data_IF_282877980171
#
_entry.id   IF_282877980171
#
_cell.length_a   1.000
_cell.length_b   1.000
_cell.length_c   1.000
_cell.angle_alpha   90.00
_cell.angle_beta   90.00
_cell.angle_gamma   90.00
#
_symmetry.space_group_name_H-M   'P 1'
#
loop_
_entity.id
_entity.type
_entity.pdbx_description
1 polymer ?
#
# COMPACT_ATOMS: atom_id res chain seq x y z
N UNK A 1 30.55 -24.25 -43.70
CA UNK A 1 31.30 -23.07 -43.70
C UNK A 1 30.99 -22.09 -44.75
N UNK A 2 31.32 -22.88 -45.98
CA UNK A 2 31.63 -21.46 -46.91
C UNK A 2 29.97 -20.89 -47.39
N UNK A 3 29.16 -21.57 -47.03
CA UNK A 3 27.84 -21.00 -47.44
C UNK A 3 27.54 -19.72 -46.46
N UNK A 4 27.80 -19.66 -45.19
CA UNK A 4 28.03 -18.89 -44.14
C UNK A 4 29.04 -17.53 -44.26
N UNK A 5 29.87 -18.18 -44.55
CA UNK A 5 30.66 -16.73 -45.19
C UNK A 5 30.83 -16.14 -46.45
N UNK A 6 30.00 -16.80 -47.18
CA UNK A 6 28.73 -16.12 -48.20
C UNK A 6 27.83 -15.31 -48.11
N UNK A 7 26.91 -15.56 -47.30
CA UNK A 7 25.96 -14.74 -46.75
C UNK A 7 26.46 -13.55 -46.30
N UNK A 8 27.51 -13.75 -44.98
CA UNK A 8 27.64 -12.55 -44.44
C UNK A 8 28.62 -11.70 -45.33
N UNK A 9 29.28 -11.70 -46.04
CA UNK A 9 29.99 -10.78 -47.34
C UNK A 9 29.06 -10.10 -48.37
N UNK A 10 27.75 -11.01 -48.14
CA UNK A 10 26.68 -10.63 -49.03
C UNK A 10 26.27 -9.65 -48.08
N UNK A 11 25.16 -9.86 -46.98
CA UNK A 11 25.23 -8.71 -46.14
C UNK A 11 26.07 -7.34 -45.83
N UNK A 12 27.36 -7.57 -45.67
CA UNK A 12 28.42 -6.25 -45.71
C UNK A 12 28.08 -5.91 -47.12
N UNK A 13 27.84 -6.09 -48.31
CA UNK A 13 27.76 -5.48 -49.68
C UNK A 13 26.78 -4.81 -49.70
N UNK A 14 25.84 -5.19 -49.07
CA UNK A 14 24.58 -4.47 -49.53
C UNK A 14 24.09 -3.72 -48.28
N UNK A 15 24.99 -2.63 -47.76
CA UNK A 15 24.77 -1.73 -46.39
C UNK A 15 23.17 -1.18 -46.37
N UNK A 16 23.24 -0.56 -47.31
CA UNK A 16 21.73 0.33 -47.67
C UNK A 16 20.50 -0.86 -46.97
N UNK A 17 20.33 -1.46 -48.27
CA UNK A 17 18.99 -2.83 -48.31
C UNK A 17 19.42 -3.30 -46.70
N UNK A 18 20.58 -4.02 -46.30
CA UNK A 18 20.57 -4.64 -45.26
C UNK A 18 20.46 -3.46 -43.73
N UNK A 19 20.29 -2.65 -44.23
CA UNK A 19 20.00 -1.71 -42.77
C UNK A 19 18.71 -1.31 -42.49
N UNK A 20 18.18 -0.91 -43.97
CA UNK A 20 16.39 -0.73 -43.87
C UNK A 20 15.89 -2.55 -43.16
N UNK A 21 16.03 -2.90 -43.61
CA UNK A 21 15.60 -4.50 -43.04
C UNK A 21 15.91 -4.83 -41.95
N UNK A 22 16.82 -4.17 -41.46
CA UNK A 22 17.59 -4.16 -39.61
C UNK A 22 16.92 -3.59 -39.13
N UNK A 23 16.64 -2.34 -39.33
CA UNK A 23 15.70 -1.34 -38.61
C UNK A 23 14.31 -1.65 -38.55
N UNK A 24 13.60 -2.44 -39.58
CA UNK A 24 11.99 -2.93 -39.34
C UNK A 24 12.16 -3.85 -38.39
N UNK A 25 13.28 -4.93 -38.35
CA UNK A 25 12.94 -6.11 -37.76
C UNK A 25 13.36 -5.66 -36.47
N UNK A 26 14.37 -4.28 -35.75
CA UNK A 26 14.68 -4.06 -34.66
C UNK A 26 13.27 -3.90 -34.04
N UNK A 27 12.45 -2.69 -34.73
CA UNK A 27 11.14 -1.88 -34.47
C UNK A 27 10.03 -2.78 -33.90
N UNK A 28 9.72 -3.93 -34.94
CA UNK A 28 9.20 -5.13 -34.86
C UNK A 28 9.71 -6.09 -33.71
N UNK A 29 10.50 -6.36 -33.04
CA UNK A 29 11.87 -6.75 -32.05
C UNK A 29 10.88 -6.03 -30.57
N UNK A 30 11.74 -4.86 -31.02
CA UNK A 30 11.46 -4.12 -29.51
C UNK A 30 9.87 -3.89 -29.29
N UNK A 31 8.91 -3.66 -30.36
CA UNK A 31 7.39 -3.74 -30.29
C UNK A 31 7.25 -4.73 -28.88
N UNK A 32 7.57 -6.02 -29.61
CA UNK A 32 7.05 -7.25 -28.99
C UNK A 32 7.60 -7.65 -27.99
N UNK A 33 8.90 -7.31 -27.51
CA UNK A 33 9.25 -7.19 -26.14
C UNK A 33 9.34 -6.73 -25.22
N UNK A 34 8.26 -5.27 -25.42
CA UNK A 34 7.49 -4.42 -24.87
C UNK A 34 6.16 -4.74 -24.17
N UNK A 35 5.71 -5.39 -25.25
CA UNK A 35 4.11 -6.23 -25.18
C UNK A 35 4.09 -7.11 -24.35
N UNK A 36 5.13 -8.23 -24.37
CA UNK A 36 5.80 -9.00 -23.17
C UNK A 36 5.82 -8.62 -22.00
N UNK A 37 6.65 -7.53 -21.85
CA UNK A 37 7.65 -7.45 -20.56
C UNK A 37 6.26 -6.65 -19.94
N UNK A 38 5.17 -5.55 -20.55
CA UNK A 38 3.90 -5.07 -20.13
C UNK A 38 3.16 -6.40 -19.65
N UNK A 39 2.81 -7.20 -20.22
CA UNK A 39 1.66 -8.41 -19.87
C UNK A 39 2.35 -9.15 -18.56
N UNK A 40 3.80 -8.86 -18.34
CA UNK A 40 4.68 -9.86 -17.47
C UNK A 40 4.48 -9.01 -15.90
N UNK A 41 4.42 -7.79 -16.46
CA UNK A 41 4.57 -6.65 -15.46
C UNK A 41 2.66 -6.92 -14.69
N UNK A 42 2.07 -6.48 -15.79
CA UNK A 42 0.66 -6.51 -14.99
C UNK A 42 -0.12 -8.14 -14.53
N UNK A 43 1.10 -9.41 -15.05
CA UNK A 43 0.32 -10.45 -14.55
C UNK A 43 0.75 -10.31 -12.92
N UNK A 44 2.32 -9.90 -12.96
CA UNK A 44 2.90 -9.74 -11.44
C UNK A 44 2.23 -8.94 -10.28
N UNK A 45 1.75 -7.97 -11.13
CA UNK A 45 1.31 -7.21 -10.42
C UNK A 45 -0.48 -7.51 -9.90
N UNK A 46 -1.09 -7.99 -10.61
CA UNK A 46 -2.62 -8.61 -10.34
C UNK A 46 -2.40 -9.95 -9.36
N UNK A 47 -0.83 -10.72 -9.29
CA UNK A 47 -0.62 -11.62 -8.50
C UNK A 47 -0.17 -11.44 -6.95
N UNK A 48 0.31 -10.32 -7.34
CA UNK A 48 0.57 -9.51 -5.99
C UNK A 48 -0.30 -9.03 -4.79
N UNK A 49 -1.45 -8.12 -6.01
CA UNK A 49 -3.05 -7.95 -5.30
C UNK A 49 -3.22 -8.97 -4.95
N UNK A 50 -3.58 -9.79 -5.54
CA UNK A 50 -4.51 -11.14 -5.19
C UNK A 50 -3.41 -12.28 -3.88
N UNK A 51 -2.38 -11.77 -3.61
CA UNK A 51 -1.65 -12.43 -2.30
C UNK A 51 -1.72 -11.31 -1.58
N UNK A 52 -1.89 -9.92 -1.43
CA UNK A 52 -2.00 -9.05 -0.51
C UNK A 52 -3.63 -9.20 -0.15
N UNK A 53 -4.20 -8.83 -0.73
CA UNK A 53 -5.84 -8.56 -0.91
C UNK A 53 -6.42 -10.28 0.05
N UNK A 54 -6.06 -11.71 -0.55
CA UNK A 54 -5.92 -12.90 0.35
C UNK A 54 -5.65 -13.04 1.40
N UNK A 55 -4.53 -12.06 1.71
CA UNK A 55 -3.87 -12.62 2.88
C UNK A 55 -3.91 -11.10 3.61
N UNK A 56 -3.85 -10.48 3.49
CA UNK A 56 -3.90 -9.28 4.64
C UNK A 56 -5.71 -9.14 5.04
N UNK A 57 -5.76 -9.54 6.66
CA UNK A 57 -7.49 -9.35 7.03
C UNK A 57 -7.16 -8.12 7.75
N UNK A 58 -8.09 -6.87 7.53
CA UNK A 58 -8.19 -5.59 8.22
C UNK A 58 -9.36 -5.90 9.39
N UNK A 59 -9.11 -5.33 10.82
CA UNK A 59 -10.51 -5.32 11.81
C UNK A 59 -10.22 -3.89 11.95
N UNK A 60 -11.60 -3.54 12.03
CA UNK A 60 -12.21 -1.72 12.23
C UNK A 60 -13.03 -1.85 13.12
N UNK A 61 -13.03 -0.66 13.61
CA UNK A 61 -14.84 -0.42 14.52
C UNK A 61 -15.66 -0.46 13.39
N UNK A 62 -16.55 -1.52 13.48
CA UNK A 62 -18.12 -1.15 13.32
C UNK A 62 -18.58 0.36 13.52
N UNK A 63 -18.63 1.51 12.92
CA UNK A 63 -19.66 2.78 13.07
C UNK A 63 -20.88 2.56 12.65
N UNK A 64 -21.63 1.32 12.91
CA UNK A 64 -22.89 1.35 12.41
C UNK A 64 -23.80 1.35 13.64
N UNK A 65 -25.06 2.20 13.69
CA UNK A 65 -26.16 2.46 14.47
C UNK A 65 -26.19 1.17 15.81
N UNK A 66 -26.02 0.35 15.30
CA UNK A 66 -26.25 -1.63 15.94
C UNK A 66 -25.10 -2.08 16.94
N UNK A 67 -23.70 -1.45 16.72
CA UNK A 67 -23.10 -1.42 17.47
C UNK A 67 -22.88 -0.79 18.84
N UNK A 68 -22.99 -1.62 20.09
CA UNK A 68 -23.19 -0.71 21.36
C UNK A 68 -22.08 -0.52 21.81
N UNK A 69 -20.74 -0.02 20.92
CA UNK A 69 -19.90 0.21 21.68
C UNK A 69 -19.70 1.18 20.37
N UNK A 70 -20.12 2.23 19.55
CA UNK A 70 -20.05 3.13 18.60
C UNK A 70 -20.97 4.46 19.45
N UNK A 71 -20.06 5.48 19.34
CA UNK A 71 -20.62 6.55 19.73
C UNK A 71 -20.32 7.74 19.15
N UNK A 72 -21.18 8.84 19.03
CA UNK A 72 -21.19 9.66 17.89
C UNK A 72 -21.89 10.93 18.96
N UNK A 73 -20.95 12.18 19.06
CA UNK A 73 -21.13 13.53 19.74
C UNK A 73 -21.13 14.84 18.51
N UNK A 74 -22.34 15.17 18.73
CA UNK A 74 -22.33 16.34 17.44
C UNK A 74 -22.86 17.76 18.15
N UNK A 75 -21.60 18.78 17.42
CA UNK A 75 -21.75 19.98 18.10
C UNK A 75 -22.00 20.87 17.08
N UNK A 76 -22.20 22.28 17.47
CA UNK A 76 -22.75 23.19 16.54
C UNK A 76 -22.22 23.29 15.40
N UNK A 77 -20.72 23.07 15.17
CA UNK A 77 -19.62 23.19 14.22
C UNK A 77 -18.85 21.61 13.66
N UNK A 78 -19.64 20.86 13.96
CA UNK A 78 -18.56 19.38 14.04
C UNK A 78 -19.37 18.28 14.33
N UNK A 79 -18.85 16.82 14.71
CA UNK A 79 -19.52 16.01 15.04
C UNK A 79 -17.99 14.99 15.27
N UNK A 80 -17.92 14.20 16.57
CA UNK A 80 -16.79 13.70 17.10
C UNK A 80 -17.94 11.88 17.30
N UNK A 81 -16.79 11.07 16.34
CA UNK A 81 -17.02 9.54 16.05
C UNK A 81 -16.06 8.76 16.88
N UNK A 82 -16.59 7.95 17.72
CA UNK A 82 -15.55 6.76 18.56
C UNK A 82 -16.14 5.24 19.25
N UNK A 83 -15.21 5.06 19.53
CA UNK A 83 -15.39 3.49 19.97
C UNK A 83 -15.04 3.48 21.48
N UNK A 84 -16.47 3.36 22.05
CA UNK A 84 -16.23 3.09 23.66
C UNK A 84 -15.33 1.82 24.25
N UNK A 85 -15.23 1.06 23.33
CA UNK A 85 -14.26 -0.41 22.85
C UNK A 85 -12.72 0.28 22.33
N UNK A 86 -11.90 0.22 22.94
CA UNK A 86 -10.79 -0.23 22.04
C UNK A 86 -10.00 -1.80 21.55
N UNK A 87 -9.00 -1.49 20.89
CA UNK A 87 -8.28 -2.73 20.30
C UNK A 87 -7.04 -3.00 21.77
N UNK A 88 -6.99 -3.89 22.26
CA UNK A 88 -6.21 -4.89 23.41
C UNK A 88 -5.35 -5.39 22.77
N UNK A 89 -4.12 -5.14 23.40
CA UNK A 89 -2.57 -6.52 23.32
C UNK A 89 -3.46 -8.18 23.60
N UNK A 90 -5.03 -8.30 24.25
CA UNK A 90 -4.92 -9.64 24.62
C UNK A 90 -6.47 -9.95 22.92
N UNK A 91 -6.67 -8.87 22.69
CA UNK A 91 -7.21 -9.12 21.39
C UNK A 91 -6.72 -9.56 20.31
N UNK A 92 -4.98 -8.61 19.93
CA UNK A 92 -3.81 -8.83 18.75
C UNK A 92 -3.36 -10.63 19.56
N UNK A 93 -3.33 -10.72 20.34
CA UNK A 93 -2.98 -11.98 20.97
C UNK A 93 -3.81 -13.11 20.33
N UNK A 94 -5.09 -13.13 20.33
CA UNK A 94 -6.03 -14.02 20.01
C UNK A 94 -6.18 -14.09 18.60
N UNK A 95 -6.11 -12.85 17.88
CA UNK A 95 -6.12 -13.00 16.61
C UNK A 95 -4.58 -13.77 15.80
N UNK A 96 -3.45 -13.41 16.29
CA UNK A 96 -2.43 -14.18 16.18
C UNK A 96 -2.05 -15.71 16.20
N UNK A 97 -3.19 -16.31 17.04
CA UNK A 97 -3.39 -17.10 17.50
C UNK A 97 -4.26 -18.12 16.17
N UNK A 98 -5.00 -17.83 15.57
CA UNK A 98 -5.75 -17.80 14.85
C UNK A 98 -4.89 -18.73 13.31
N UNK A 99 -5.17 -19.63 12.98
CA UNK A 99 -4.19 -20.70 12.17
C UNK A 99 -4.31 -20.10 10.88
N UNK A 100 -2.63 -20.06 10.79
CA UNK A 100 -2.25 -19.30 9.29
C UNK A 100 -1.96 -18.28 9.34
N UNK A 101 -2.18 -17.25 10.29
CA UNK A 101 -1.70 -15.96 10.89
C UNK A 101 -0.10 -16.29 11.14
N UNK A 102 0.82 -14.99 10.13
CA UNK A 102 1.87 -14.81 10.44
C UNK A 102 2.54 -13.76 11.08
N UNK A 103 1.63 -12.52 10.86
CA UNK A 103 2.13 -11.04 11.15
C UNK A 103 0.20 -10.16 11.72
N UNK A 104 0.72 -9.55 12.48
CA UNK A 104 -0.81 -8.84 13.51
C UNK A 104 -0.13 -7.37 13.48
N UNK A 105 -0.36 -7.02 12.64
CA UNK A 105 0.02 -4.86 12.95
C UNK A 105 -1.70 -4.57 13.57
N UNK A 106 -1.15 -3.70 14.53
CA UNK A 106 -2.62 -3.33 15.67
C UNK A 106 -2.03 -1.45 16.32
N UNK A 107 -2.78 -0.89 15.54
CA UNK A 107 -2.62 0.90 16.37
C UNK A 107 -3.78 0.98 17.27
N UNK A 108 -3.86 2.27 17.86
CA UNK A 108 -4.86 2.69 18.64
C UNK A 108 -4.66 4.45 18.74
N UNK A 109 -5.86 4.93 18.08
CA UNK A 109 -5.38 6.38 17.83
C UNK A 109 -6.07 7.23 19.64
N UNK A 110 -5.45 7.76 20.17
CA UNK A 110 -5.94 8.56 21.36
C UNK A 110 -5.81 10.00 21.47
N UNK A 111 -6.85 10.62 21.62
CA UNK A 111 -6.79 11.95 22.06
C UNK A 111 -6.38 12.36 22.83
N UNK A 112 -5.43 13.29 23.72
CA UNK A 112 -4.82 13.11 24.79
C UNK A 112 -4.18 14.64 25.15
N UNK A 113 -4.90 14.95 26.63
CA UNK A 113 -3.85 16.37 27.10
C UNK A 113 -2.33 16.39 27.49
N UNK A 114 -1.56 17.01 27.14
CA UNK A 114 -0.01 16.19 27.59
C UNK A 114 0.45 17.67 28.07
N UNK A 115 0.24 17.83 29.74
CA UNK A 115 0.79 18.93 30.54
C UNK A 115 2.01 19.69 30.45
N UNK A 116 3.17 18.69 30.04
CA UNK A 116 4.19 19.35 29.66
C UNK A 116 4.77 20.18 28.50
N UNK A 117 3.76 19.77 27.29
CA UNK A 117 3.90 19.80 25.76
C UNK A 117 3.28 21.23 25.54
N UNK A 118 3.50 21.98 25.22
CA UNK A 118 2.89 23.22 24.31
C UNK A 118 3.14 23.40 22.93
N UNK A 119 1.32 23.53 22.41
CA UNK A 119 1.36 23.13 21.33
C UNK A 119 1.14 24.64 20.61
N UNK A 120 1.83 24.87 19.18
CA UNK A 120 0.95 26.04 18.11
C UNK A 120 -0.09 25.80 17.99
N UNK A 121 -0.90 27.27 17.87
CA UNK A 121 -1.62 27.32 17.29
C UNK A 121 -1.72 27.34 15.66
N UNK A 122 -2.35 26.09 15.43
CA UNK A 122 -2.79 26.03 14.00
C UNK A 122 -3.49 27.05 13.14
N UNK A 123 -3.92 27.53 11.72
CA UNK A 123 -4.33 28.83 11.07
C UNK A 123 -6.15 27.50 10.89
N UNK A 124 -6.50 26.38 11.85
CA UNK A 124 -7.72 26.26 12.02
C UNK A 124 -8.25 26.48 13.15
N UNK A 125 -9.53 27.01 13.26
CA UNK A 125 -10.07 27.19 14.34
C UNK A 125 -10.64 25.79 15.38
N UNK A 126 -9.95 25.43 16.24
CA UNK A 126 -10.55 24.45 17.03
C UNK A 126 -11.16 25.06 18.48
N UNK A 127 -12.27 24.26 18.72
CA UNK A 127 -12.94 24.47 19.50
C UNK A 127 -12.20 24.11 21.09
N UNK A 128 -12.31 25.17 21.67
CA UNK A 128 -11.44 25.64 23.20
C UNK A 128 -10.97 24.38 23.94
N UNK A 129 -12.07 23.60 24.32
CA UNK A 129 -11.71 22.24 24.48
C UNK A 129 -10.62 21.17 24.21
N UNK A 130 -10.20 21.59 22.80
CA UNK A 130 -9.46 20.64 21.95
C UNK A 130 -8.46 21.26 22.21
N UNK A 131 -8.00 22.40 22.04
CA UNK A 131 -6.81 23.37 21.51
C UNK A 131 -5.67 22.93 22.49
N UNK A 132 -5.65 22.14 23.53
CA UNK A 132 -4.73 21.33 24.38
C UNK A 132 -4.58 20.08 24.25
N UNK A 133 -5.32 19.80 23.32
CA UNK A 133 -5.18 18.23 23.33
C UNK A 133 -3.99 17.88 21.73
N UNK A 134 -3.72 16.47 21.93
CA UNK A 134 -3.26 16.28 20.16
C UNK A 134 -3.26 14.48 20.61
N UNK A 135 -3.13 14.08 19.32
CA UNK A 135 -3.40 12.54 19.04
C UNK A 135 -2.23 11.89 19.41
N UNK A 136 -2.09 11.29 19.87
CA UNK A 136 -1.20 10.01 20.63
C UNK A 136 -1.68 8.83 20.03
N UNK A 137 -0.54 8.24 18.74
CA UNK A 137 -1.03 6.82 18.16
C UNK A 137 0.13 6.18 19.21
N UNK A 138 -0.64 4.72 19.25
CA UNK A 138 0.05 3.51 19.99
C UNK A 138 0.13 2.68 18.99
N UNK A 139 1.42 1.70 18.93
CA UNK A 139 1.11 1.36 17.45
C UNK A 139 1.43 -0.63 18.75
N UNK A 140 1.06 -1.67 18.49
CA UNK A 140 1.29 -2.80 19.36
C UNK A 140 2.80 -3.61 19.10
N UNK A 141 3.33 -3.11 17.89
CA UNK A 141 5.02 -3.47 17.78
C UNK A 141 5.45 -2.86 16.52
N UNK A 142 6.61 -2.79 16.41
CA UNK A 142 7.48 -2.16 14.97
C UNK A 142 8.16 -4.10 14.53
N UNK A 143 8.39 -5.19 15.17
CA UNK A 143 9.09 -5.92 14.98
C UNK A 143 8.68 -6.41 13.05
N UNK A 144 7.03 -5.99 13.12
CA UNK A 144 6.57 -6.62 11.65
C UNK A 144 6.35 -5.98 10.77
N UNK A 145 6.57 -4.81 10.61
CA UNK A 145 6.00 -3.17 10.28
C UNK A 145 6.72 -3.62 8.55
N UNK A 146 7.33 -4.41 8.44
CA UNK A 146 7.94 -4.68 6.98
C UNK A 146 6.80 -5.52 6.28
N UNK A 147 6.12 -6.40 7.09
CA UNK A 147 5.23 -7.09 6.48
C UNK A 147 3.90 -6.50 5.89
N UNK A 148 4.06 -5.33 6.27
CA UNK A 148 2.93 -4.41 5.31
C UNK A 148 3.07 -3.26 5.33
N UNK A 149 3.92 -3.05 4.20
CA UNK A 149 5.14 -1.81 3.56
C UNK A 149 4.69 -1.94 1.83
#
# INVERSE_FOLDING_TARGET
MDTLKRAFKYVIRKRGKTLILFMLFLTIGILVLSGISIKRAGDISQDSLRKTMGGELTIDVNYSDENPYYKEEKFEDGRIIYSSKQMTVDMVEKVMKISGMRSCEASVDTLCQIDDIDFFSGNIPIEEEFKNMTTVVGTYSTETNDYFQ
#
